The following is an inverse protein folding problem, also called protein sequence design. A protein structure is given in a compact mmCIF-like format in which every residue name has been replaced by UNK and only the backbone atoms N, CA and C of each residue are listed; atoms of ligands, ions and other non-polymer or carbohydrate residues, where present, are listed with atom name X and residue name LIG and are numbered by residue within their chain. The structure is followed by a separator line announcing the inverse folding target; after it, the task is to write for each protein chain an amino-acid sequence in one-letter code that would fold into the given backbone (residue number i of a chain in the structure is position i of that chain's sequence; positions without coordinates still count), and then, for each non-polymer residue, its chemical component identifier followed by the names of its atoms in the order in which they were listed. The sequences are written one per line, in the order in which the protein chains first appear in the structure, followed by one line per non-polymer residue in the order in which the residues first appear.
data_IF_931692711776
#
_entry.id   IF_931692711776
#
_cell.length_a   1.000
_cell.length_b   1.000
_cell.length_c   1.000
_cell.angle_alpha   90.00
_cell.angle_beta   90.00
_cell.angle_gamma   90.00
#
_symmetry.space_group_name_H-M   'P 1'
#
loop_
_entity.id
_entity.type
_entity.pdbx_description
1 polymer ?
#
# COMPACT_ATOMS: atom_id res chain seq x y z
N UNK A 1 -8.13 -1.63 -6.64
CA UNK A 1 -7.81 -0.03 -7.34
C UNK A 1 -8.37 0.69 -6.17
N UNK A 2 -9.77 0.37 -6.41
CA UNK A 2 -11.15 1.40 -5.62
C UNK A 2 -10.53 1.94 -4.26
N UNK A 3 -9.63 1.10 -3.56
CA UNK A 3 -9.26 1.63 -2.66
C UNK A 3 -7.30 2.36 -2.20
N UNK A 4 -7.24 3.04 -3.22
CA UNK A 4 -5.59 3.39 -3.54
C UNK A 4 -6.02 5.03 -4.21
N UNK A 5 -7.49 5.01 -4.98
CA UNK A 5 -7.42 6.40 -5.26
C UNK A 5 -8.97 6.71 -4.81
N UNK A 6 -9.05 8.37 -5.09
CA UNK A 6 -10.47 8.65 -5.26
C UNK A 6 -10.78 8.86 -6.67
N UNK A 7 -11.83 9.30 -7.21
CA UNK A 7 -12.11 9.28 -8.29
C UNK A 7 -13.43 10.48 -8.70
N UNK A 8 -13.44 11.11 -10.17
CA UNK A 8 -14.45 11.42 -10.97
C UNK A 8 -14.44 11.23 -11.95
N UNK A 9 -15.73 11.05 -12.55
CA UNK A 9 -15.92 10.57 -13.97
C UNK A 9 -15.04 9.55 -14.36
N UNK A 10 -14.86 8.76 -13.60
CA UNK A 10 -13.89 7.25 -13.86
C UNK A 10 -12.34 7.42 -14.27
N UNK A 11 -11.81 8.93 -13.60
CA UNK A 11 -10.53 9.49 -13.31
C UNK A 11 -10.18 9.39 -12.32
N UNK A 12 -8.62 8.99 -12.09
CA UNK A 12 -8.15 8.65 -10.45
C UNK A 12 -8.08 10.44 -10.53
N UNK A 13 -8.33 10.80 -9.19
CA UNK A 13 -7.88 12.15 -8.54
C UNK A 13 -6.84 12.43 -7.62
N UNK A 14 -6.88 11.81 -6.64
CA UNK A 14 -6.04 11.91 -5.42
C UNK A 14 -5.77 10.01 -4.78
N UNK A 15 -4.58 10.30 -4.37
CA UNK A 15 -3.95 9.24 -3.42
C UNK A 15 -5.20 9.22 -2.54
N UNK A 16 -6.02 8.17 -2.10
CA UNK A 16 -6.75 7.67 -1.34
C UNK A 16 -5.53 7.51 0.43
N UNK A 17 -5.36 8.69 1.12
CA UNK A 17 -4.36 8.85 2.44
C UNK A 17 -5.20 10.05 2.89
N UNK A 18 -5.82 9.82 3.80
CA UNK A 18 -7.27 11.04 4.17
C UNK A 18 -6.58 11.79 4.81
N UNK A 19 -5.20 11.54 5.43
CA UNK A 19 -4.11 12.83 6.24
C UNK A 19 -3.20 13.31 5.18
N UNK A 20 -2.83 12.95 3.61
CA UNK A 20 -2.45 13.55 2.26
C UNK A 20 -3.90 14.46 1.74
N UNK A 21 -4.44 14.36 1.49
CA UNK A 21 -5.94 14.57 0.68
C UNK A 21 -5.61 15.40 -0.38
N UNK A 22 -4.04 15.75 -0.78
CA UNK A 22 -4.10 16.50 -1.33
C UNK A 22 -3.33 16.20 -2.68
N UNK A 23 -2.40 15.06 -2.23
CA UNK A 23 -1.59 13.99 -3.44
C UNK A 23 -2.20 13.93 -4.68
N UNK A 24 -2.06 14.46 -6.21
CA UNK A 24 -2.54 14.65 -7.31
C UNK A 24 -1.96 12.44 -7.28
N UNK A 25 -3.17 12.25 -7.89
CA UNK A 25 -3.01 10.50 -8.69
C UNK A 25 -1.99 10.38 -9.63
N UNK A 26 -1.38 9.28 -9.92
CA UNK A 26 -0.52 9.00 -11.10
C UNK A 26 -1.41 9.18 -12.33
N UNK A 27 -0.47 9.57 -13.37
CA UNK A 27 -1.05 9.48 -14.79
C UNK A 27 -1.87 8.28 -15.38
N UNK A 28 -1.09 7.26 -14.53
CA UNK A 28 -1.45 6.05 -14.98
C UNK A 28 -0.95 5.48 -13.93
N UNK A 29 -1.78 4.19 -13.48
CA UNK A 29 -1.97 2.93 -12.55
C UNK A 29 -2.44 1.88 -13.05
N UNK A 30 -1.59 1.12 -13.56
CA UNK A 30 -1.45 -0.15 -14.09
C UNK A 30 -1.32 -1.31 -13.28
N UNK A 31 -2.49 -2.29 -13.38
CA UNK A 31 -2.41 -3.90 -12.58
C UNK A 31 -2.52 -5.04 -13.33
N UNK A 32 -1.31 -5.83 -13.15
CA UNK A 32 -1.02 -7.36 -13.74
C UNK A 32 -1.28 -7.91 -13.00
N UNK A 33 -2.19 -9.22 -13.12
CA UNK A 33 -2.33 -9.86 -12.49
C UNK A 33 -1.59 -11.12 -12.72
N UNK A 34 -0.84 -12.06 -11.70
CA UNK A 34 -0.21 -13.19 -12.32
C UNK A 34 -0.72 -14.43 -13.78
N UNK A 35 -1.93 -14.29 -13.79
CA UNK A 35 -2.53 -14.70 -14.94
C UNK A 35 -2.69 -14.02 -16.01
N UNK A 36 -2.00 -12.63 -15.92
CA UNK A 36 -1.70 -11.71 -16.97
C UNK A 36 -3.11 -10.70 -17.46
N UNK A 37 -3.95 -10.94 -17.02
CA UNK A 37 -4.86 -9.90 -17.12
C UNK A 37 -4.48 -8.39 -16.60
N UNK A 38 -5.11 -7.40 -17.03
CA UNK A 38 -4.17 -6.40 -17.01
C UNK A 38 -5.84 -5.59 -17.05
N UNK A 39 -5.63 -4.59 -15.65
CA UNK A 39 -6.52 -3.58 -15.17
C UNK A 39 -5.90 -2.03 -15.24
N UNK A 40 -6.24 -1.33 -15.66
CA UNK A 40 -6.05 0.47 -15.54
C UNK A 40 -6.95 1.32 -15.04
N UNK A 41 -6.09 2.25 -14.59
CA UNK A 41 -7.10 3.72 -14.67
C UNK A 41 -6.19 4.76 -14.72
N UNK A 42 -6.69 5.54 -15.70
CA UNK A 42 -5.99 7.19 -15.73
C UNK A 42 -6.57 8.25 -14.88
N UNK A 43 -5.26 9.17 -14.67
CA UNK A 43 -5.37 10.61 -13.75
C UNK A 43 -6.09 11.69 -14.31
N UNK A 44 -6.78 11.94 -14.20
CA UNK A 44 -7.37 13.65 -14.55
C UNK A 44 -6.82 13.87 -15.69
N UNK A 45 -5.30 14.32 -15.15
CA UNK A 45 -4.77 15.21 -15.82
C UNK A 45 -4.29 14.99 -17.23
N UNK A 46 -4.44 13.61 -17.50
CA UNK A 46 -3.91 12.97 -18.75
C UNK A 46 -4.83 13.26 -19.82
N UNK A 47 -4.43 13.91 -21.19
CA UNK A 47 -5.15 14.29 -22.52
C UNK A 47 -5.74 12.85 -22.90
N UNK A 48 -6.94 13.11 -23.97
CA UNK A 48 -7.75 11.90 -24.40
C UNK A 48 -7.06 11.28 -25.71
N UNK A 49 -5.97 11.96 -26.20
CA UNK A 49 -5.05 11.35 -27.24
C UNK A 49 -4.03 10.68 -26.49
N UNK A 50 -3.37 10.82 -25.05
CA UNK A 50 -2.09 10.12 -24.55
C UNK A 50 -2.97 8.90 -24.12
N UNK A 51 -4.10 8.95 -23.19
CA UNK A 51 -4.93 8.17 -23.18
C UNK A 51 -4.96 7.23 -24.10
N UNK A 52 -5.32 7.49 -24.97
CA UNK A 52 -5.84 6.46 -26.16
C UNK A 52 -4.03 5.53 -26.69
N UNK A 53 -3.29 6.16 -26.89
CA UNK A 53 -1.93 5.85 -27.33
C UNK A 53 -1.83 4.55 -26.19
N UNK A 54 -1.86 5.02 -24.85
CA UNK A 54 -1.53 4.33 -23.58
C UNK A 54 -2.15 2.97 -23.17
N UNK A 55 -3.19 3.04 -23.46
CA UNK A 55 -4.35 2.02 -23.67
C UNK A 55 -4.34 1.11 -24.51
N UNK A 56 -3.73 1.75 -26.25
CA UNK A 56 -4.14 0.66 -26.87
C UNK A 56 -2.36 -0.19 -26.84
N UNK A 57 -0.98 0.65 -25.79
CA UNK A 57 0.12 0.14 -25.37
C UNK A 57 -0.31 -1.33 -24.32
N UNK A 58 -1.40 -0.87 -23.71
CA UNK A 58 -1.60 -2.21 -22.49
C UNK A 58 -2.56 -3.24 -23.43
N UNK A 59 -3.40 -3.03 -24.01
CA UNK A 59 -4.05 -4.15 -24.90
C UNK A 59 -2.76 -4.63 -25.69
N UNK A 60 -1.67 -4.35 -25.98
CA UNK A 60 -0.82 -5.24 -26.92
C UNK A 60 0.23 -5.44 -26.02
N UNK A 61 0.21 -5.78 -24.34
CA UNK A 61 0.77 -6.46 -23.58
C UNK A 61 2.23 -5.45 -23.61
N UNK A 62 2.29 -4.70 -23.88
CA UNK A 62 3.42 -3.69 -23.55
C UNK A 62 3.29 -3.16 -22.15
N UNK A 63 4.86 -4.19 -21.40
CA UNK A 63 4.54 -3.43 -19.32
C UNK A 63 6.06 -2.75 -19.65
N UNK A 64 6.26 -1.56 -19.92
CA UNK A 64 7.76 -0.54 -20.20
C UNK A 64 7.29 0.98 -19.64
N UNK A 65 7.67 1.01 -18.31
CA UNK A 65 7.39 2.05 -17.47
C UNK A 65 7.89 3.11 -18.43
N UNK A 66 8.96 3.33 -19.45
CA UNK A 66 9.64 4.34 -19.92
C UNK A 66 8.71 4.27 -20.89
N UNK A 67 8.36 3.64 -21.57
CA UNK A 67 7.55 3.78 -22.93
C UNK A 67 6.45 4.58 -22.51
N UNK A 68 5.55 4.41 -21.11
CA UNK A 68 4.03 4.58 -20.80
C UNK A 68 5.04 6.09 -20.52
N UNK A 69 5.77 6.29 -19.85
CA UNK A 69 6.23 7.94 -19.44
C UNK A 69 6.29 8.93 -20.32
N UNK A 70 6.89 8.58 -21.47
CA UNK A 70 6.89 9.20 -22.76
C UNK A 70 5.80 9.65 -23.86
N UNK A 71 4.68 8.32 -23.83
CA UNK A 71 3.64 8.86 -23.92
C UNK A 71 2.30 9.76 -23.21
N UNK A 72 2.73 9.49 -22.09
CA UNK A 72 1.99 10.56 -20.82
C UNK A 72 2.56 11.81 -20.39
N UNK A 73 4.10 12.12 -20.56
CA UNK A 73 4.49 13.24 -20.24
C UNK A 73 5.08 12.80 -18.18
N UNK A 74 5.49 11.55 -18.18
CA UNK A 74 5.61 10.80 -17.00
C UNK A 74 7.25 11.18 -17.07
N UNK A 75 7.79 11.89 -15.72
CA UNK A 75 8.99 11.96 -15.01
C UNK A 75 9.71 10.82 -14.30
N UNK A 76 8.40 10.30 -13.46
CA UNK A 76 8.77 8.71 -12.58
C UNK A 76 7.94 8.12 -12.53
N UNK A 77 8.27 6.62 -12.63
CA UNK A 77 7.98 5.51 -12.11
C UNK A 77 8.35 4.74 -10.97
N UNK A 78 7.00 3.99 -10.47
CA UNK A 78 7.03 3.28 -9.46
C UNK A 78 6.34 1.39 -10.10
N UNK A 79 7.03 0.66 -9.74
CA UNK A 79 6.71 -0.88 -9.97
C UNK A 79 7.13 -1.80 -8.69
N UNK A 80 5.79 -2.34 -8.19
CA UNK A 80 5.64 -2.67 -7.10
C UNK A 80 4.87 -4.31 -7.61
N UNK A 81 5.09 -5.03 -6.67
CA UNK A 81 4.46 -6.59 -6.17
C UNK A 81 3.66 -6.64 -5.58
N UNK A 82 2.49 -7.15 -5.60
CA UNK A 82 1.25 -6.40 -4.69
C UNK A 82 0.81 -8.01 -4.23
N UNK A 83 0.85 -8.77 -2.95
CA UNK A 83 0.05 -9.58 -2.33
C UNK A 83 -1.00 -9.36 -1.36
N UNK A 84 -1.84 -10.88 -1.23
CA UNK A 84 -2.98 -10.42 -0.38
C UNK A 84 -2.90 -11.91 0.24
N UNK A 85 -4.00 -11.89 1.59
CA UNK A 85 -3.62 -12.91 2.47
C UNK A 85 -4.79 -13.27 2.67
N UNK A 86 -4.66 -15.17 2.45
CA UNK A 86 -5.73 -15.99 1.76
C UNK A 86 -6.78 -16.68 3.18
N UNK A 87 -5.60 -16.58 4.03
CA UNK A 87 -6.16 -17.07 5.05
C UNK A 87 -7.32 -16.35 5.98
N UNK A 88 -7.85 -17.41 7.04
CA UNK A 88 -9.29 -16.84 7.50
C UNK A 88 -8.48 -16.60 8.76
N UNK A 89 -7.41 -17.22 9.02
CA UNK A 89 -7.04 -16.83 10.82
C UNK A 89 -5.49 -16.67 10.41
N UNK A 90 -4.87 -16.25 11.37
CA UNK A 90 -3.70 -15.22 11.50
C UNK A 90 -2.69 -16.17 12.33
N UNK A 91 -1.50 -16.50 12.77
CA UNK A 91 -0.64 -17.31 14.04
C UNK A 91 -1.03 -15.67 14.85
N UNK A 92 -0.99 -15.94 16.39
CA UNK A 92 -0.75 -15.02 17.19
C UNK A 92 -0.07 -14.40 17.54
N UNK A 93 -0.15 -13.31 17.30
CA UNK A 93 0.47 -12.27 17.64
C UNK A 93 -0.10 -11.13 18.85
N UNK A 94 0.58 -10.55 19.72
CA UNK A 94 0.57 -9.76 21.10
C UNK A 94 1.02 -8.34 20.48
N UNK A 95 -0.07 -7.30 19.34
CA UNK A 95 0.64 -6.31 19.63
C UNK A 95 -0.51 -4.87 19.84
N UNK A 96 -0.03 -3.62 20.51
CA UNK A 96 -0.95 -2.90 21.22
C UNK A 96 -1.98 -2.10 20.25
N UNK A 97 -3.24 -1.96 19.98
CA UNK A 97 -3.92 -1.69 18.86
C UNK A 97 -3.94 0.06 19.43
N UNK A 98 -3.27 0.88 18.75
CA UNK A 98 -3.43 2.19 19.39
C UNK A 98 -4.65 3.20 19.00
N UNK A 99 -4.62 3.86 20.67
CA UNK A 99 -6.11 4.86 19.98
C UNK A 99 -5.76 6.21 19.67
N UNK A 100 -6.98 7.31 19.25
CA UNK A 100 -5.96 8.88 19.32
C UNK A 100 -5.48 9.36 20.48
N UNK A 101 -5.60 8.83 21.26
CA UNK A 101 -4.88 9.31 22.78
C UNK A 101 -3.94 8.85 23.07
N UNK A 102 -3.12 8.09 22.13
CA UNK A 102 -1.38 7.92 22.40
C UNK A 102 -0.69 8.51 21.45
N UNK A 103 -1.46 9.37 20.74
CA UNK A 103 -1.01 9.97 19.67
C UNK A 103 0.70 10.51 20.11
N UNK A 104 1.04 10.81 21.44
CA UNK A 104 2.32 11.26 21.76
C UNK A 104 2.89 10.40 21.99
N UNK A 105 2.61 9.22 22.09
CA UNK A 105 3.38 7.84 22.85
C UNK A 105 4.05 7.97 21.34
N UNK A 106 3.40 7.95 20.22
CA UNK A 106 3.40 6.86 18.98
C UNK A 106 4.67 8.33 18.32
N UNK A 107 4.23 9.71 18.68
CA UNK A 107 5.59 10.62 17.64
C UNK A 107 6.79 11.02 18.73
N UNK A 108 6.64 10.05 19.81
CA UNK A 108 7.93 10.34 20.47
C UNK A 108 9.08 9.11 19.66
N UNK A 109 8.54 8.29 19.14
CA UNK A 109 9.65 7.19 18.16
C UNK A 109 9.21 7.07 16.92
N UNK A 110 8.22 7.67 16.10
CA UNK A 110 8.04 7.13 14.89
C UNK A 110 6.96 9.44 14.40
N UNK A 111 7.76 10.19 14.39
CA UNK A 111 7.58 11.69 14.26
C UNK A 111 6.81 11.54 13.04
N UNK A 112 5.52 12.23 13.40
CA UNK A 112 4.77 12.54 11.66
C UNK A 112 3.80 11.45 11.38
N UNK A 113 3.98 9.94 12.08
CA UNK A 113 3.18 9.04 11.73
C UNK A 113 1.79 9.36 12.80
N UNK A 114 1.45 10.18 14.19
CA UNK A 114 0.71 10.20 14.67
C UNK A 114 -0.52 11.40 13.86
N UNK A 115 0.37 11.59 12.71
CA UNK A 115 -0.97 12.45 11.57
C UNK A 115 -2.23 11.28 11.03
N UNK A 116 -1.36 10.11 11.17
CA UNK A 116 -2.33 9.35 10.61
C UNK A 116 -3.29 8.27 11.27
N UNK A 117 -2.77 8.19 12.76
CA UNK A 117 -3.44 7.68 13.75
C UNK A 117 -5.00 7.89 13.64
N UNK A 118 -5.72 9.19 13.46
CA UNK A 118 -7.14 9.01 13.05
C UNK A 118 -7.61 8.47 12.42
N UNK A 119 -6.99 8.23 11.63
CA UNK A 119 -7.76 8.02 9.98
C UNK A 119 -6.95 6.12 9.73
N UNK A 120 -6.10 5.84 10.16
CA UNK A 120 -5.49 5.04 9.46
C UNK A 120 -5.80 3.50 10.57
N UNK A 121 -7.11 3.48 10.55
CA UNK A 121 -7.05 2.06 11.86
C UNK A 121 -7.42 0.46 10.81
N UNK A 122 -7.09 -0.47 11.83
CA UNK A 122 -6.05 -0.70 12.64
C UNK A 122 -4.85 -0.11 12.55
N UNK A 123 -4.27 0.23 14.07
CA UNK A 123 -2.60 0.64 13.88
C UNK A 123 -2.53 -0.13 14.73
N UNK A 124 -1.80 -1.08 14.93
CA UNK A 124 -0.82 -1.65 15.77
C UNK A 124 0.54 -1.88 15.79
N UNK A 125 0.70 -1.54 17.28
CA UNK A 125 2.10 -0.93 17.61
C UNK A 125 2.93 -2.32 18.46
N UNK A 126 4.08 -2.99 17.89
CA UNK A 126 4.63 -3.51 18.99
C UNK A 126 5.92 -2.88 19.67
N UNK A 127 5.84 -3.52 21.23
CA UNK A 127 6.62 -2.87 21.55
C UNK A 127 7.95 -3.67 22.22
N UNK A 128 8.99 -2.61 22.65
CA UNK A 128 10.09 -3.40 23.53
C UNK A 128 10.57 -2.35 24.58
N UNK A 129 10.65 -3.07 25.86
CA UNK A 129 10.97 -2.24 26.86
C UNK A 129 10.17 -0.90 27.46
N UNK A 130 8.86 -1.33 26.91
CA UNK A 130 8.05 0.74 27.06
C UNK A 130 8.22 1.35 26.17
N UNK A 131 8.40 0.86 24.93
CA UNK A 131 8.56 2.12 23.66
C UNK A 131 8.26 1.06 22.43
N UNK A 132 7.33 1.96 21.52
CA UNK A 132 6.85 1.45 20.33
C UNK A 132 8.31 1.16 19.30
N UNK A 133 8.55 -0.12 18.92
CA UNK A 133 9.30 -0.50 18.48
C UNK A 133 9.23 -0.47 16.98
N UNK A 134 8.00 -0.86 16.35
CA UNK A 134 7.41 -1.61 15.24
C UNK A 134 5.76 -0.99 15.23
N UNK A 135 5.50 -0.52 13.77
CA UNK A 135 3.98 0.20 14.08
C UNK A 135 3.32 -0.70 12.21
N UNK A 136 2.32 -0.68 12.64
CA UNK A 136 1.33 -1.93 11.10
C UNK A 136 0.32 -0.99 10.96
N UNK A 137 -0.38 -0.47 9.92
CA UNK A 137 -1.37 0.55 10.11
C UNK A 137 -2.15 0.19 8.61
N UNK A 138 -3.19 0.77 8.39
CA UNK A 138 -4.10 0.73 7.39
C UNK A 138 -3.74 2.17 6.62
N UNK A 139 -2.69 2.06 5.54
CA UNK A 139 -2.68 3.18 4.79
C UNK A 139 -3.43 3.27 3.91
N UNK A 140 -4.09 2.59 3.16
CA UNK A 140 -5.48 2.71 2.38
C UNK A 140 -6.66 1.65 2.42
N UNK A 141 -7.94 2.34 2.83
CA UNK A 141 -8.36 0.98 3.03
C UNK A 141 -10.16 1.43 2.01
N UNK A 142 -10.73 0.47 2.14
CA UNK A 142 -11.77 0.50 1.40
C UNK A 142 -12.56 -0.72 1.35
N UNK A 143 -12.96 -2.00 -0.02
CA UNK A 143 -12.95 -3.05 0.57
C UNK A 143 -11.75 -4.01 0.59
N UNK A 144 -10.69 -3.38 0.73
CA UNK A 144 -9.26 -4.63 1.38
C UNK A 144 -8.62 -3.09 2.00
N UNK A 145 -8.20 -3.32 2.73
CA UNK A 145 -6.77 -2.92 3.92
C UNK A 145 -5.18 -2.73 3.35
N UNK A 146 -4.90 -1.87 2.68
CA UNK A 146 -3.33 -2.04 3.04
C UNK A 146 -2.39 -1.67 3.72
N UNK A 147 -1.79 -2.72 3.77
CA UNK A 147 -0.36 -2.41 5.40
C UNK A 147 0.45 -1.48 5.11
N UNK A 148 0.41 -0.68 5.72
CA UNK A 148 2.00 0.35 6.06
C UNK A 148 2.59 0.10 7.32
N UNK A 149 4.03 0.08 7.08
CA UNK A 149 4.88 -0.76 8.13
C UNK A 149 5.99 0.16 8.60
N UNK A 150 6.24 0.75 9.64
CA UNK A 150 7.65 1.09 10.07
C UNK A 150 8.32 0.51 11.42
N UNK A 151 9.40 0.14 11.17
CA UNK A 151 10.33 -0.65 12.31
C UNK A 151 11.58 0.26 12.59
N UNK A 152 11.94 1.09 13.63
CA UNK A 152 13.25 1.28 14.26
C UNK A 152 14.35 0.88 13.68
N UNK A 153 15.56 1.32 13.24
CA UNK A 153 16.27 0.61 12.25
C UNK A 153 17.05 -0.17 13.71
N UNK A 154 17.06 0.04 15.03
CA UNK A 154 17.73 -1.18 15.73
C UNK A 154 16.58 -2.36 16.12
N UNK A 155 15.82 -2.17 16.21
CA UNK A 155 14.59 -3.60 15.94
C UNK A 155 14.24 -4.06 14.91
N UNK A 156 15.09 -3.93 13.56
CA UNK A 156 15.00 -4.84 12.52
C UNK A 156 15.96 -5.91 12.53
N UNK A 157 14.74 -7.04 11.95
CA UNK A 157 15.24 -8.64 11.81
C UNK A 157 15.25 -9.19 12.93
N UNK A 158 14.29 -8.74 14.06
CA UNK A 158 13.88 -8.89 15.74
C UNK A 158 12.36 -9.84 15.30
N UNK A 159 12.05 -9.72 14.41
CA UNK A 159 10.24 -10.26 14.43
C UNK A 159 9.55 -9.54 14.71
N UNK A 160 9.98 -8.31 15.43
CA UNK A 160 8.55 -7.09 15.70
C UNK A 160 7.87 -6.41 13.87
N UNK A 161 8.36 -6.06 13.10
CA UNK A 161 7.70 -6.08 12.01
C UNK A 161 6.77 -7.38 11.28
N UNK A 162 7.28 -8.28 11.95
CA UNK A 162 5.85 -9.53 11.68
C UNK A 162 5.31 -9.51 12.26
N UNK A 163 4.98 -9.55 13.76
CA UNK A 163 4.22 -9.21 15.27
C UNK A 163 3.26 -8.40 14.41
N UNK A 164 3.74 -7.02 14.65
CA UNK A 164 2.56 -6.06 13.93
C UNK A 164 2.07 -6.41 12.57
N UNK A 165 2.75 -6.92 11.93
CA UNK A 165 2.02 -7.19 10.56
C UNK A 165 0.81 -8.72 10.85
N UNK A 166 1.66 -9.17 11.86
CA UNK A 166 0.25 -10.63 11.96
C UNK A 166 -1.16 -9.94 12.62
N UNK A 167 -0.88 -8.70 14.00
CA UNK A 167 -1.60 -8.15 14.72
C UNK A 167 -2.67 -7.79 14.11
N UNK A 168 -1.73 -6.62 12.94
CA UNK A 168 -2.89 -5.51 11.80
C UNK A 168 -4.15 -6.60 10.70
N UNK A 169 -3.20 -8.03 10.96
CA UNK A 169 -3.86 -8.65 9.75
C UNK A 169 -4.98 -9.21 10.36
N UNK A 170 -4.78 -10.07 11.34
CA UNK A 170 -5.82 -10.28 12.62
C UNK A 170 -7.13 -9.63 12.49
N UNK A 171 -7.07 -8.19 13.02
CA UNK A 171 -8.06 -6.73 13.21
C UNK A 171 -8.57 -6.62 11.78
N UNK A 172 -8.03 -6.95 10.40
CA UNK A 172 -8.30 -6.48 9.50
C UNK A 172 -9.73 -7.50 9.19
N UNK A 173 -8.82 -8.82 8.85
CA UNK A 173 -10.16 -10.06 8.71
C UNK A 173 -11.02 -10.31 9.62
N UNK A 174 -10.86 -9.58 10.85
CA UNK A 174 -12.05 -9.46 12.47
C UNK A 174 -13.23 -8.43 11.85
N UNK A 175 -12.55 -7.55 10.70
CA UNK A 175 -13.78 -6.80 9.78
C UNK A 175 -14.13 -7.17 8.83
N UNK A 176 -13.90 -8.34 8.09
CA UNK A 176 -14.43 -8.92 7.07
C UNK A 176 -13.77 -8.41 5.75
N UNK A 177 -12.59 -8.11 5.60
CA UNK A 177 -11.94 -6.70 5.27
C UNK A 177 -11.14 -7.57 4.56
N UNK A 178 -10.66 -7.69 3.35
CA UNK A 178 -8.87 -8.21 2.69
C UNK A 178 -7.91 -7.66 3.00
N UNK A 179 -6.92 -8.19 4.19
CA UNK A 179 -5.52 -7.63 3.99
C UNK A 179 -4.43 -7.62 2.83
N UNK A 180 -3.92 -6.92 2.37
CA UNK A 180 -3.42 -6.31 1.42
C UNK A 180 -2.43 -6.11 1.99
N UNK A 181 -0.76 -6.36 0.71
CA UNK A 181 0.08 -5.54 1.03
C UNK A 181 0.86 -5.47 -0.37
N UNK A 182 1.43 -4.07 -0.26
CA UNK A 182 2.31 -3.58 -1.49
C UNK A 182 3.46 -2.91 -1.26
N UNK A 183 4.39 -3.96 -2.15
CA UNK A 183 5.89 -3.73 -1.86
C UNK A 183 7.14 -2.80 -3.09
N UNK A 184 8.21 -2.23 -3.12
CA UNK A 184 8.80 -2.29 -4.65
C UNK A 184 9.07 -3.59 -5.00
N UNK A 185 8.93 -3.73 -6.02
CA UNK A 185 9.29 -4.72 -6.64
C UNK A 185 11.05 -5.22 -6.90
N UNK A 186 11.88 -4.69 -6.21
CA UNK A 186 13.64 -5.38 -5.75
C UNK A 186 13.20 -4.81 -4.22
N UNK A 187 12.54 -4.51 -3.01
CA UNK A 187 12.73 -4.59 -1.97
C UNK A 187 12.76 -5.72 -1.06
N UNK A 188 13.69 -6.72 -1.02
CA UNK A 188 13.65 -7.75 -0.96
C UNK A 188 13.11 -8.30 0.34
N UNK A 189 13.57 -7.13 1.74
CA UNK A 189 13.50 -7.51 2.69
C UNK A 189 11.84 -7.14 3.21
N UNK A 190 11.16 -6.42 2.74
CA UNK A 190 9.78 -6.01 2.62
C UNK A 190 9.17 -7.36 1.59
N UNK A 191 9.13 -8.01 0.65
CA UNK A 191 8.71 -9.25 0.06
C UNK A 191 8.85 -9.88 1.08
N UNK A 192 10.51 -10.46 1.52
CA UNK A 192 10.31 -11.28 2.68
C UNK A 192 9.09 -11.54 3.90
N UNK A 193 9.42 -10.36 4.29
CA UNK A 193 8.17 -9.72 5.57
C UNK A 193 6.69 -10.22 4.94
N UNK A 194 6.07 -10.01 3.93
CA UNK A 194 4.99 -10.24 3.29
C UNK A 194 4.64 -11.75 3.68
N UNK A 195 6.02 -12.37 2.78
CA UNK A 195 5.91 -13.94 2.36
C UNK A 195 5.93 -14.83 3.61
N UNK A 196 6.49 -14.25 4.99
CA UNK A 196 6.38 -14.62 6.37
C UNK A 196 5.41 -14.43 7.10
N UNK A 197 4.28 -13.33 6.72
CA UNK A 197 3.24 -12.66 7.04
C UNK A 197 2.27 -13.92 6.82
N UNK A 198 2.18 -14.82 5.56
CA UNK A 198 1.32 -15.68 4.91
C UNK A 198 1.06 -14.71 3.77
N UNK A 199 1.24 -14.04 3.25
CA UNK A 199 0.85 -13.04 2.02
C UNK A 199 1.23 -13.79 1.15
N UNK A 200 0.30 -14.05 -0.03
CA UNK A 200 0.72 -14.25 -1.53
C UNK A 200 0.94 -13.30 -2.43
N UNK A 201 1.36 -13.49 -3.39
CA UNK A 201 1.92 -12.69 -4.61
C UNK A 201 0.54 -12.58 -5.53
N UNK A 202 -0.56 -11.66 -5.70
CA UNK A 202 -1.15 -12.14 -6.85
C UNK A 202 -1.40 -11.02 -8.28
N UNK A 203 -0.25 -9.94 -8.07
CA UNK A 203 -0.12 -9.09 -9.12
C UNK A 203 1.25 -7.81 -9.13
N UNK A 204 1.41 -7.56 -10.20
CA UNK A 204 2.67 -6.36 -10.16
C UNK A 204 1.89 -5.07 -10.40
N UNK A 205 2.42 -3.96 -10.13
CA UNK A 205 1.42 -2.84 -10.36
C UNK A 205 2.38 -1.97 -11.10
N UNK A 206 2.12 -0.74 -12.28
CA UNK A 206 3.28 0.05 -12.42
C UNK A 206 2.44 1.17 -12.73
N UNK A 207 2.82 2.30 -12.17
CA UNK A 207 2.26 3.36 -11.80
C UNK A 207 3.18 4.78 -12.56
N UNK A 208 2.65 5.69 -13.31
CA UNK A 208 3.57 6.82 -13.93
C UNK A 208 3.21 7.95 -13.00
N UNK A 209 4.13 8.83 -13.04
CA UNK A 209 4.00 10.17 -12.32
C UNK A 209 4.78 11.81 -13.32
N UNK A 210 3.96 12.93 -12.73
CA UNK A 210 4.77 13.71 -12.74
C UNK A 210 5.88 14.01 -13.00
#
# INVERSE_FOLDING_TARGET
MDCLFTYEAGRMLYVNEPWRQTVPAPLLHAGRTLGGDICYRFGQQVSPGAMSRAQTMLESGVWDADAYGKVLGGSRSKREICFWYPGKQVPAADCHALVPEEAPLLSATFPGYEEELPFASPYMACFRNGQIVSICRSVRMGQGHEAGIATLPAYRRQGCALEALRSWTAAVLEQGIVPLYSTDLHHAASRGLASKGGFVPYAQTLEIWL
#
